data_IF_662129138504
#
_entry.id   IF_662129138504
#
_cell.length_a   1.000
_cell.length_b   1.000
_cell.length_c   1.000
_cell.angle_alpha   90.00
_cell.angle_beta   90.00
_cell.angle_gamma   90.00
#
_symmetry.space_group_name_H-M   'P 1'
#
loop_
_entity.id
_entity.type
_entity.pdbx_description
1 polymer ?
#
# COMPACT_ATOMS: atom_id res chain seq x y z
N UNK A 1 34.90 -6.66 6.25
CA UNK A 1 35.11 -6.84 5.01
C UNK A 1 34.21 -8.28 4.95
N UNK A 2 34.30 -9.46 6.03
CA UNK A 2 34.03 -10.52 5.76
C UNK A 2 32.28 -10.65 5.89
N UNK A 3 31.67 -9.51 6.68
CA UNK A 3 30.19 -9.17 6.44
C UNK A 3 29.61 -9.43 4.92
N UNK A 4 30.45 -7.89 4.21
CA UNK A 4 30.16 -7.72 2.91
C UNK A 4 30.20 -8.62 2.15
N UNK A 5 31.19 -9.75 1.83
CA UNK A 5 31.64 -10.91 0.86
C UNK A 5 30.15 -11.27 1.12
N UNK A 6 29.80 -11.58 2.32
CA UNK A 6 28.41 -12.64 2.81
C UNK A 6 26.99 -12.16 2.81
N UNK A 7 26.48 -11.04 3.09
CA UNK A 7 25.51 -10.14 3.00
C UNK A 7 25.44 -8.91 1.81
N UNK A 8 26.47 -8.63 1.24
CA UNK A 8 26.28 -7.72 0.17
C UNK A 8 26.50 -5.97 1.35
N UNK A 9 26.67 -4.80 0.66
CA UNK A 9 27.05 -3.23 1.43
C UNK A 9 25.68 -3.02 2.04
N UNK A 10 24.66 -2.39 1.14
CA UNK A 10 23.39 -2.23 1.67
C UNK A 10 22.97 -3.00 2.58
N UNK A 11 22.94 -4.25 2.86
CA UNK A 11 22.47 -4.85 4.71
C UNK A 11 23.00 -4.25 5.59
N UNK A 12 24.94 -4.30 5.28
CA UNK A 12 25.52 -3.38 6.24
C UNK A 12 25.01 -1.98 6.54
N UNK A 13 25.06 -1.12 5.44
CA UNK A 13 24.39 0.11 5.40
C UNK A 13 22.75 0.14 6.18
N UNK A 14 22.19 -0.83 5.89
CA UNK A 14 21.13 -0.41 6.59
C UNK A 14 20.71 -0.83 7.99
N UNK A 15 21.74 -1.99 8.30
CA UNK A 15 22.41 -1.94 9.49
C UNK A 15 22.23 -0.75 10.68
N UNK A 16 23.72 -0.20 10.12
CA UNK A 16 24.38 1.24 10.31
C UNK A 16 22.96 2.53 10.70
N UNK A 17 21.99 1.85 9.65
CA UNK A 17 21.10 3.42 9.22
C UNK A 17 20.03 2.85 10.52
N UNK A 18 19.95 1.98 11.08
CA UNK A 18 18.98 1.23 12.08
C UNK A 18 19.02 1.39 13.31
N UNK A 19 20.33 1.52 13.90
CA UNK A 19 20.94 1.40 15.20
C UNK A 19 21.00 2.79 15.87
N UNK A 20 20.43 3.06 17.21
CA UNK A 20 20.61 3.84 17.97
C UNK A 20 22.79 3.94 18.04
N UNK A 21 23.24 5.13 17.06
CA UNK A 21 24.80 5.08 17.65
C UNK A 21 25.56 5.88 18.64
N UNK A 22 24.60 6.55 19.33
CA UNK A 22 24.92 7.23 20.15
C UNK A 22 25.16 6.43 22.03
N UNK A 23 24.86 4.99 21.90
CA UNK A 23 25.22 4.09 22.53
C UNK A 23 25.86 2.95 22.33
N UNK A 24 26.28 1.80 22.88
CA UNK A 24 27.14 0.52 22.27
C UNK A 24 26.35 -0.10 21.25
N UNK A 25 26.62 -0.34 20.30
CA UNK A 25 25.71 -1.29 18.98
C UNK A 25 26.32 -2.48 19.28
N UNK A 26 25.14 -3.23 18.92
CA UNK A 26 25.65 -4.65 18.92
C UNK A 26 25.39 -4.92 17.48
N UNK A 27 26.48 -6.31 17.08
CA UNK A 27 26.48 -6.09 16.06
C UNK A 27 26.22 -8.29 15.87
N UNK A 28 25.57 -9.03 15.31
CA UNK A 28 25.60 -10.46 15.54
C UNK A 28 24.97 -10.82 14.21
N UNK A 29 25.06 -12.53 14.11
CA UNK A 29 24.10 -12.95 12.88
C UNK A 29 22.29 -12.47 12.87
N UNK A 30 22.02 -12.87 14.59
CA UNK A 30 20.36 -12.59 14.41
C UNK A 30 20.55 -11.66 13.66
N UNK A 31 20.56 -10.36 14.65
CA UNK A 31 20.47 -8.61 14.50
C UNK A 31 20.98 -8.54 12.55
N UNK A 32 21.73 -8.86 11.94
CA UNK A 32 21.78 -8.52 10.36
C UNK A 32 20.76 -10.02 10.03
N UNK A 33 20.02 -10.82 10.10
CA UNK A 33 19.46 -11.71 9.78
C UNK A 33 17.91 -11.00 9.57
N UNK A 34 17.85 -9.99 10.80
CA UNK A 34 16.47 -8.98 10.76
C UNK A 34 17.04 -8.01 9.64
N UNK A 35 17.96 -7.47 9.70
CA UNK A 35 17.86 -6.61 8.44
C UNK A 35 18.07 -7.13 7.16
N UNK A 36 18.42 -8.53 6.91
CA UNK A 36 18.29 -8.78 5.45
C UNK A 36 16.48 -9.08 5.59
N UNK A 37 15.62 -9.13 5.73
CA UNK A 37 14.53 -9.44 6.47
C UNK A 37 13.88 -8.26 6.05
N UNK A 38 14.25 -7.03 7.00
CA UNK A 38 14.19 -5.59 6.09
C UNK A 38 14.33 -5.03 4.94
N UNK A 39 15.58 -5.54 4.57
CA UNK A 39 16.20 -5.24 3.23
C UNK A 39 15.18 -5.86 1.98
N UNK A 40 14.70 -6.99 2.11
CA UNK A 40 13.79 -8.04 1.79
C UNK A 40 12.44 -7.37 1.69
N UNK A 41 11.95 -6.74 2.15
CA UNK A 41 10.80 -5.90 2.29
C UNK A 41 10.70 -5.17 1.36
N UNK A 42 11.74 -4.37 1.68
CA UNK A 42 12.38 -2.73 0.83
C UNK A 42 12.34 -2.95 -0.25
N UNK A 43 12.72 -4.60 -0.75
CA UNK A 43 13.30 -4.62 -2.40
C UNK A 43 12.26 -4.99 -2.90
N UNK A 44 11.59 -6.46 -2.26
CA UNK A 44 9.93 -6.72 -2.95
C UNK A 44 9.09 -5.08 -2.99
N UNK A 45 8.72 -3.93 -2.36
CA UNK A 45 8.04 -2.94 -2.33
C UNK A 45 8.74 -2.74 -4.31
N UNK A 46 10.09 -2.27 -3.88
CA UNK A 46 10.45 -1.49 -5.24
C UNK A 46 10.08 -2.82 -6.89
N UNK A 47 10.44 -4.02 -6.39
CA UNK A 47 9.77 -5.09 -7.46
C UNK A 47 8.12 -4.93 -7.98
N UNK A 48 7.88 -4.96 -7.23
CA UNK A 48 6.43 -4.31 -7.13
C UNK A 48 5.87 -2.83 -7.84
N UNK A 49 6.53 -2.08 -7.63
CA UNK A 49 6.36 -1.07 -8.15
C UNK A 49 6.77 -0.95 -9.44
N UNK A 50 8.16 -1.71 -9.98
CA UNK A 50 8.79 -1.52 -11.03
C UNK A 50 7.69 -2.32 -12.08
N UNK A 51 7.61 -3.45 -11.79
CA UNK A 51 6.07 -4.84 -12.59
C UNK A 51 5.15 -4.16 -13.11
N UNK A 52 4.33 -2.62 -12.06
CA UNK A 52 3.40 -2.08 -11.21
C UNK A 52 3.49 -1.15 -12.75
N UNK A 53 4.53 -0.45 -12.93
CA UNK A 53 5.02 0.63 -13.60
C UNK A 53 5.35 0.27 -14.95
N UNK A 54 5.36 -0.91 -15.21
CA UNK A 54 5.73 -1.82 -16.60
C UNK A 54 5.04 -0.87 -17.85
N UNK A 55 5.77 -0.10 -18.46
CA UNK A 55 5.11 0.34 -20.05
C UNK A 55 4.36 2.01 -19.38
N UNK A 56 4.34 2.38 -18.37
CA UNK A 56 4.15 3.63 -17.85
C UNK A 56 4.72 4.58 -19.00
N UNK A 57 3.86 6.00 -19.35
CA UNK A 57 4.21 6.75 -19.73
C UNK A 57 3.37 8.31 -19.20
N UNK A 58 4.24 9.48 -19.20
CA UNK A 58 3.62 10.70 -18.88
C UNK A 58 2.04 10.52 -19.38
N UNK A 59 1.54 10.51 -20.68
CA UNK A 59 0.25 10.52 -20.84
C UNK A 59 -0.92 10.20 -19.68
N UNK A 60 -0.41 8.83 -19.27
CA UNK A 60 -0.99 8.34 -18.43
C UNK A 60 -1.31 9.54 -16.98
N UNK A 61 -0.43 10.04 -17.08
CA UNK A 61 -0.53 10.64 -15.69
C UNK A 61 -2.22 11.42 -15.44
N UNK A 62 -2.83 11.36 -14.13
CA UNK A 62 -3.80 12.40 -14.09
C UNK A 62 -3.31 13.67 -13.04
N UNK A 63 -4.20 14.77 -12.57
CA UNK A 63 -3.98 15.54 -11.97
C UNK A 63 -4.71 15.34 -10.44
N UNK A 64 -4.26 15.46 -9.58
CA UNK A 64 -4.83 15.08 -8.36
C UNK A 64 -6.19 15.61 -7.80
N UNK A 65 -7.22 16.49 -8.00
CA UNK A 65 -8.07 16.49 -8.43
C UNK A 65 -8.96 15.64 -9.14
N UNK A 66 -8.40 14.59 -9.75
CA UNK A 66 -9.41 13.61 -10.85
C UNK A 66 -9.33 12.53 -9.95
N UNK A 67 -8.35 12.12 -9.33
CA UNK A 67 -7.92 11.07 -8.08
C UNK A 67 -9.10 10.47 -7.59
N UNK A 68 -9.06 9.32 -6.95
CA UNK A 68 -9.97 8.75 -6.15
C UNK A 68 -9.35 9.01 -5.02
N UNK A 69 -10.38 9.21 -3.46
CA UNK A 69 -9.75 9.86 -2.62
C UNK A 69 -8.68 8.82 -1.56
N UNK A 70 -8.45 7.44 -2.31
CA UNK A 70 -7.78 6.35 -1.53
C UNK A 70 -6.24 6.90 -2.20
N UNK A 71 -6.10 7.63 -3.45
CA UNK A 71 -5.00 7.58 -3.68
C UNK A 71 -4.70 8.99 -3.05
N UNK A 72 -5.54 9.96 -3.51
CA UNK A 72 -5.10 11.23 -2.43
C UNK A 72 -4.94 11.54 -1.15
N UNK A 73 -5.28 10.22 -0.32
CA UNK A 73 -4.52 9.70 0.88
C UNK A 73 -3.18 9.40 1.11
N UNK A 74 -3.12 8.72 0.15
CA UNK A 74 -1.48 7.47 -0.19
C UNK A 74 -0.38 9.47 -0.32
N UNK A 75 -1.22 10.27 -1.27
CA UNK A 75 -0.14 11.50 -1.44
C UNK A 75 -0.12 12.52 -0.15
N UNK A 76 -1.06 12.47 0.57
CA UNK A 76 -1.22 12.71 2.48
C UNK A 76 0.19 12.42 2.89
N UNK A 77 -0.23 11.22 3.35
CA UNK A 77 0.63 10.27 3.67
C UNK A 77 2.43 10.21 3.06
N UNK A 78 2.81 10.24 2.08
CA UNK A 78 4.23 11.29 1.32
C UNK A 78 3.98 12.12 1.93
N UNK A 79 3.41 13.34 1.36
CA UNK A 79 3.47 14.60 1.86
C UNK A 79 4.15 14.72 3.74
N UNK A 80 3.53 13.86 4.48
CA UNK A 80 3.64 13.71 6.36
C UNK A 80 4.84 12.90 6.23
N UNK A 81 5.04 12.22 5.62
CA UNK A 81 6.17 11.01 5.62
C UNK A 81 7.47 12.15 5.16
N UNK A 82 7.50 12.59 4.39
CA UNK A 82 8.84 13.74 3.42
C UNK A 82 9.31 14.56 4.62
N UNK A 83 8.09 15.66 5.12
CA UNK A 83 8.48 16.04 6.54
C UNK A 83 9.00 15.27 7.34
N UNK A 84 8.70 14.72 7.87
CA UNK A 84 9.47 14.19 8.61
C UNK A 84 10.32 13.35 8.68
N UNK A 85 10.85 12.80 7.70
CA UNK A 85 12.37 12.20 7.01
C UNK A 85 13.00 13.45 6.91
N UNK A 86 12.66 14.95 6.23
CA UNK A 86 13.52 15.62 6.75
C UNK A 86 14.16 16.54 7.85
N UNK A 87 12.81 16.38 8.84
CA UNK A 87 13.86 16.74 10.26
C UNK A 87 14.37 15.29 10.91
N UNK A 88 14.10 14.52 10.43
CA UNK A 88 15.71 13.38 10.83
C UNK A 88 17.04 13.77 10.01
N UNK A 89 16.64 13.18 8.61
CA UNK A 89 17.98 14.04 8.00
C UNK A 89 18.91 14.69 8.54
N UNK A 90 17.68 16.43 8.98
CA UNK A 90 18.73 17.60 9.54
C UNK A 90 19.25 17.12 11.25
N UNK A 91 18.97 16.48 11.72
CA UNK A 91 19.12 15.95 12.65
C UNK A 91 20.26 15.02 13.00
N UNK A 92 20.38 14.20 11.99
CA UNK A 92 21.11 12.86 11.72
C UNK A 92 20.48 11.76 12.44
N UNK A 93 19.10 11.84 12.54
CA UNK A 93 18.53 11.03 13.05
C UNK A 93 17.89 9.21 12.79
N UNK A 94 18.96 8.66 11.63
CA UNK A 94 18.73 7.99 10.66
C UNK A 94 17.68 6.54 11.10
N UNK A 95 17.95 6.23 12.84
CA UNK A 95 17.28 4.85 13.14
C UNK A 95 15.56 5.16 12.95
N UNK A 96 14.84 6.08 13.18
CA UNK A 96 13.90 6.67 13.28
C UNK A 96 13.72 6.79 11.94
N UNK A 97 14.25 7.48 10.91
CA UNK A 97 13.84 7.68 9.44
C UNK A 97 13.98 6.60 9.27
N UNK A 98 14.42 5.32 9.06
CA UNK A 98 14.50 4.05 9.00
C UNK A 98 13.39 3.27 9.00
N UNK A 99 13.10 3.45 10.39
CA UNK A 99 11.86 2.89 11.04
C UNK A 99 10.33 3.21 10.28
N UNK A 100 10.18 4.89 10.15
CA UNK A 100 9.17 5.53 9.56
C UNK A 100 9.09 5.24 7.99
N UNK A 101 10.48 4.88 7.30
CA UNK A 101 10.38 4.32 5.73
C UNK A 101 9.77 2.98 6.16
N UNK A 102 10.24 1.82 6.87
CA UNK A 102 9.81 0.88 6.99
C UNK A 102 8.11 0.35 7.36
N UNK A 103 7.59 1.47 8.14
CA UNK A 103 5.90 1.54 8.56
C UNK A 103 5.58 2.30 7.11
N UNK A 104 5.63 2.94 6.71
CA UNK A 104 5.03 3.32 5.84
C UNK A 104 5.05 2.22 4.09
N UNK A 105 6.12 1.96 3.78
CA UNK A 105 5.90 0.62 3.15
C UNK A 105 5.53 -0.46 3.48
N UNK A 106 5.43 -1.13 5.07
CA UNK A 106 4.40 -2.10 5.08
C UNK A 106 3.07 -2.12 5.79
N UNK A 107 2.95 -0.94 6.10
CA UNK A 107 1.10 -0.69 7.04
C UNK A 107 0.60 0.01 5.95
N UNK A 108 1.11 0.79 5.24
CA UNK A 108 0.53 1.95 4.55
C UNK A 108 0.12 1.12 2.82
N UNK A 109 1.60 0.51 2.17
CA UNK A 109 1.61 0.72 0.96
C UNK A 109 1.11 -0.86 1.23
N UNK A 110 2.00 -2.03 0.93
CA UNK A 110 2.00 -3.77 1.14
C UNK A 110 0.72 -4.19 2.01
N UNK A 111 0.37 -3.99 2.81
CA UNK A 111 -0.69 -4.11 3.50
C UNK A 111 -1.67 -3.67 3.20
N UNK A 112 -2.21 -2.53 2.64
CA UNK A 112 -3.43 -1.98 2.45
C UNK A 112 -3.35 -0.98 0.56
N UNK A 113 -2.81 -0.28 0.43
CA UNK A 113 -2.52 0.24 -0.43
C UNK A 113 -2.64 -0.36 -1.66
N UNK A 114 -1.73 -1.14 -1.65
CA UNK A 114 -1.43 -2.34 -2.51
C UNK A 114 -2.48 -3.22 -2.61
N UNK A 115 -2.72 -3.65 -2.02
CA UNK A 115 -3.72 -4.85 -1.47
C UNK A 115 -4.96 -4.68 -2.18
N UNK A 116 -5.54 -3.59 -1.81
CA UNK A 116 -6.62 -2.62 -2.44
C UNK A 116 -6.64 -2.72 -4.04
N UNK A 117 -5.72 -1.92 -4.43
CA UNK A 117 -5.33 -1.35 -5.92
C UNK A 117 -5.00 -2.42 -7.26
N UNK A 118 -4.32 -3.74 -6.09
CA UNK A 118 -4.52 -5.01 -7.37
C UNK A 118 -5.03 -5.50 -8.16
N UNK A 119 -6.43 -5.25 -7.59
CA UNK A 119 -7.72 -5.45 -8.68
C UNK A 119 -7.95 -4.84 -9.48
N UNK A 120 -8.07 -3.54 -9.29
CA UNK A 120 -7.98 -2.07 -10.16
C UNK A 120 -7.02 -2.18 -11.33
N UNK A 121 -5.61 -2.40 -10.49
CA UNK A 121 -4.46 -2.22 -11.25
C UNK A 121 -4.29 -3.31 -12.73
N UNK A 122 -4.16 -4.78 -12.13
CA UNK A 122 -4.68 -5.84 -13.03
C UNK A 122 -5.71 -6.38 -13.99
N UNK A 123 -6.95 -5.90 -13.74
CA UNK A 123 -8.04 -6.17 -13.80
C UNK A 123 -9.19 -4.87 -15.02
N UNK A 124 -8.79 -3.80 -14.55
CA UNK A 124 -8.99 -2.24 -15.02
C UNK A 124 -8.22 -2.34 -16.96
N UNK A 125 -9.13 -1.50 -17.66
CA UNK A 125 -8.65 -1.20 -19.02
C UNK A 125 -7.37 0.15 -18.59
N UNK A 126 -6.67 -0.12 -19.82
CA UNK A 126 -5.72 0.97 -19.78
C UNK A 126 -6.18 2.20 -19.21
N UNK A 127 -7.29 2.41 -19.84
CA UNK A 127 -8.05 3.70 -20.07
C UNK A 127 -8.70 4.20 -19.19
N UNK A 128 -8.73 3.03 -18.11
CA UNK A 128 -10.19 3.49 -17.29
C UNK A 128 -8.94 4.65 -15.97
N UNK A 129 -10.08 5.64 -15.19
CA UNK A 129 -9.45 6.69 -14.20
C UNK A 129 -8.81 6.29 -13.62
N UNK A 130 -9.66 5.14 -12.79
CA UNK A 130 -8.50 4.97 -11.08
C UNK A 130 -7.46 4.26 -11.38
N UNK A 131 -7.49 3.30 -12.47
CA UNK A 131 -6.15 2.24 -12.90
C UNK A 131 -5.12 3.61 -13.04
N UNK A 132 -5.19 4.65 -13.96
CA UNK A 132 -3.89 5.44 -14.39
C UNK A 132 -3.88 6.55 -12.77
N UNK A 133 -5.20 6.55 -12.28
CA UNK A 133 -5.01 7.55 -10.80
C UNK A 133 -3.78 6.76 -9.54
N UNK A 134 -4.12 5.12 -10.09
CA UNK A 134 -3.67 4.37 -9.43
C UNK A 134 -1.79 4.23 -9.72
N UNK A 135 -1.51 4.37 -10.86
CA UNK A 135 0.31 3.83 -11.90
C UNK A 135 0.47 5.75 -11.75
N UNK A 136 -0.35 6.27 -11.55
CA UNK A 136 -0.06 7.94 -11.06
C UNK A 136 0.90 7.83 -9.46
N UNK A 137 -0.11 7.61 -9.21
CA UNK A 137 0.63 7.91 -7.59
C UNK A 137 1.79 6.26 -6.99
N UNK A 138 1.99 5.53 -8.27
CA UNK A 138 2.96 4.55 -7.91
C UNK A 138 3.84 5.00 -8.51
N UNK A 139 3.91 5.90 -9.98
CA UNK A 139 5.05 6.43 -10.01
C UNK A 139 5.70 7.82 -9.33
N UNK A 140 5.00 8.46 -8.50
CA UNK A 140 5.02 9.11 -7.53
C UNK A 140 6.09 8.33 -6.38
N UNK A 141 5.41 7.81 -6.03
CA UNK A 141 6.20 6.91 -4.43
C UNK A 141 7.41 5.99 -5.25
N UNK A 142 7.68 5.46 -6.62
CA UNK A 142 8.95 5.37 -7.04
C UNK A 142 10.04 6.33 -6.80
N UNK A 143 9.51 7.68 -7.32
CA UNK A 143 10.95 8.55 -7.28
C UNK A 143 10.93 8.78 -5.92
N UNK A 144 9.93 8.64 -4.95
CA UNK A 144 10.19 9.10 -3.71
C UNK A 144 11.00 8.11 -2.84
N UNK A 145 10.73 7.35 -3.52
CA UNK A 145 11.29 5.99 -1.99
C UNK A 145 12.93 5.34 -2.47
N UNK A 146 12.99 5.51 -3.92
CA UNK A 146 14.20 5.57 -4.48
C UNK A 146 15.73 6.45 -3.82
N UNK A 147 14.75 7.64 -3.94
CA UNK A 147 15.59 8.92 -4.00
C UNK A 147 15.52 9.15 -1.88
N UNK A 148 14.82 8.84 -1.53
CA UNK A 148 14.92 8.45 0.14
C UNK A 148 15.90 7.58 0.89
N UNK A 149 15.78 6.33 0.12
CA UNK A 149 16.46 5.57 0.38
C UNK A 149 17.94 5.54 -0.11
N UNK A 150 18.04 6.59 -1.23
CA UNK A 150 19.38 6.78 -2.08
C UNK A 150 21.02 6.80 -0.74
N UNK A 151 20.87 7.20 -0.12
CA UNK A 151 22.01 7.73 0.74
C UNK A 151 22.42 6.34 1.79
N UNK A 152 21.12 5.59 1.86
CA UNK A 152 21.49 4.06 2.91
C UNK A 152 21.33 2.74 1.89
N UNK A 153 20.61 2.92 0.96
CA UNK A 153 20.77 1.71 0.15
C UNK A 153 21.55 1.98 -0.96
N UNK A 154 22.62 2.29 -1.31
CA UNK A 154 23.27 3.05 -2.47
C UNK A 154 23.43 2.46 -3.65
N UNK A 155 23.80 0.82 -3.62
CA UNK A 155 23.68 -0.06 -4.71
C UNK A 155 21.95 -0.48 -5.40
N UNK A 156 21.32 -0.93 -4.40
CA UNK A 156 19.82 -0.74 -4.83
C UNK A 156 18.98 0.19 -5.08
N UNK A 157 19.03 1.43 -4.37
CA UNK A 157 18.86 2.64 -5.12
C UNK A 157 18.95 2.69 -6.79
N UNK A 158 20.28 3.10 -7.09
CA UNK A 158 20.79 3.28 -8.25
C UNK A 158 20.12 1.85 -9.22
N UNK A 159 20.25 0.92 -9.00
CA UNK A 159 19.54 -0.81 -9.66
C UNK A 159 18.15 -0.25 -9.91
N UNK A 160 17.30 0.11 -9.35
CA UNK A 160 16.00 -0.05 -9.16
C UNK A 160 16.40 1.41 -10.16
N UNK A 161 16.78 2.30 -9.72
CA UNK A 161 16.23 4.04 -10.83
C UNK A 161 16.98 3.27 -12.07
N UNK A 162 18.14 2.96 -12.37
CA UNK A 162 18.59 2.73 -13.56
C UNK A 162 17.14 1.17 -14.59
N UNK A 163 17.20 0.78 -13.77
CA UNK A 163 15.81 -0.07 -13.98
C UNK A 163 14.74 0.16 -14.99
N UNK A 164 14.19 1.48 -13.94
CA UNK A 164 13.03 2.76 -14.98
C UNK A 164 14.08 3.42 -16.11
N UNK A 165 14.96 4.12 -15.51
CA UNK A 165 15.35 5.47 -16.27
C UNK A 165 17.10 5.01 -16.77
N UNK A 166 17.41 4.02 -17.67
CA UNK A 166 18.42 3.33 -17.89
C UNK A 166 19.45 4.68 -18.40
N UNK A 167 18.45 5.83 -19.08
CA UNK A 167 19.68 6.84 -19.71
C UNK A 167 19.60 7.93 -18.81
N UNK A 168 18.80 8.02 -17.45
CA UNK A 168 19.28 9.16 -16.64
C UNK A 168 19.78 9.76 -16.04
N UNK A 169 21.20 9.12 -15.86
CA UNK A 169 22.09 9.38 -14.82
C UNK A 169 21.60 8.52 -13.68
N UNK A 170 22.44 8.59 -12.70
CA UNK A 170 22.40 7.70 -11.31
C UNK A 170 21.27 8.63 -10.31
N UNK A 171 20.61 8.15 -9.48
CA UNK A 171 19.93 8.58 -8.24
C UNK A 171 20.56 9.30 -7.58
N UNK A 172 21.58 9.27 -7.23
CA UNK A 172 22.77 9.87 -6.33
C UNK A 172 22.43 11.26 -6.86
N UNK A 173 22.85 11.93 -7.86
CA UNK A 173 22.40 13.30 -8.27
C UNK A 173 21.33 13.84 -8.39
N UNK A 174 19.92 13.13 -7.74
CA UNK A 174 18.77 13.50 -7.92
C UNK A 174 18.86 14.51 -5.96
N UNK A 175 17.43 15.62 -6.36
CA UNK A 175 17.40 15.63 -4.92
C UNK A 175 15.69 15.35 -4.91
N UNK A 176 15.52 15.17 -3.41
CA UNK A 176 14.48 15.17 -2.73
C UNK A 176 13.45 16.06 -3.43
N UNK A 177 12.39 15.79 -4.32
CA UNK A 177 11.00 16.29 -4.15
C UNK A 177 10.68 17.12 -3.03
N UNK A 178 9.87 18.21 -3.45
CA UNK A 178 8.94 18.94 -2.44
C UNK A 178 7.62 18.12 -2.84
N UNK A 179 6.85 17.72 -1.33
CA UNK A 179 5.23 17.11 -1.73
C UNK A 179 4.75 17.91 -0.09
N UNK A 180 5.08 19.03 -0.12
CA UNK A 180 4.09 19.63 1.20
C UNK A 180 2.31 20.01 0.19
N UNK A 181 2.66 20.21 -0.85
CA UNK A 181 0.90 20.28 -1.63
C UNK A 181 0.29 19.51 -1.11
N UNK A 182 0.53 17.98 -1.19
CA UNK A 182 -0.33 17.16 -0.85
C UNK A 182 -0.98 17.01 0.22
N UNK A 183 -0.48 18.25 1.72
CA UNK A 183 -0.92 17.59 3.05
C UNK A 183 -2.12 18.28 3.02
N UNK A 184 -3.64 17.24 3.60
CA UNK A 184 -4.32 17.69 3.83
C UNK A 184 -4.79 16.72 5.05
N UNK A 185 -5.15 17.32 6.62
CA UNK A 185 -4.95 17.11 7.86
C UNK A 185 -6.37 16.48 8.27
N UNK A 186 -7.40 16.58 7.27
CA UNK A 186 -9.01 16.56 7.12
C UNK A 186 -8.96 15.29 6.80
N UNK A 187 -8.22 14.83 5.79
CA UNK A 187 -8.75 13.69 5.00
C UNK A 187 -7.81 12.59 5.25
N UNK A 188 -6.51 13.14 6.17
CA UNK A 188 -5.42 12.26 7.14
C UNK A 188 -6.86 11.62 8.39
N UNK A 189 -7.35 12.36 8.81
CA UNK A 189 -7.74 11.93 10.03
C UNK A 189 -9.00 11.31 9.56
N UNK A 190 -9.79 11.31 8.18
CA UNK A 190 -10.97 10.71 7.65
C UNK A 190 -10.63 9.48 7.19
N UNK A 191 -9.55 8.75 7.14
CA UNK A 191 -8.57 8.02 6.54
C UNK A 191 -8.14 7.21 7.78
N UNK A 192 -7.90 7.44 8.53
CA UNK A 192 -7.74 6.89 9.98
C UNK A 192 -8.36 6.43 10.48
N UNK A 193 -9.65 6.85 10.50
CA UNK A 193 -11.20 6.19 10.96
C UNK A 193 -11.50 5.34 10.13
N UNK A 194 -11.32 5.29 8.45
CA UNK A 194 -12.07 4.64 7.54
C UNK A 194 -11.14 3.32 7.41
N UNK A 195 -9.64 3.49 7.85
CA UNK A 195 -8.65 2.14 8.03
C UNK A 195 -8.89 1.49 9.83
N UNK A 196 -9.27 1.98 10.55
CA UNK A 196 -9.77 1.46 11.84
C UNK A 196 -10.81 0.34 11.76
N UNK A 197 -11.81 1.49 11.02
CA UNK A 197 -13.10 0.45 10.79
C UNK A 197 -12.97 -0.98 9.97
N UNK A 198 -12.09 -0.89 8.57
CA UNK A 198 -11.85 -1.52 7.62
C UNK A 198 -10.69 -2.86 8.82
N UNK A 199 -10.23 -2.68 9.44
CA UNK A 199 -9.49 -3.10 10.42
C UNK A 199 -10.05 -4.66 11.44
N UNK A 200 -11.54 -3.90 11.97
CA UNK A 200 -12.40 -4.12 12.65
C UNK A 200 -12.79 -5.33 11.80
N UNK A 201 -12.67 -4.90 10.33
CA UNK A 201 -13.56 -6.00 9.44
C UNK A 201 -12.59 -7.31 9.51
N UNK A 202 -11.66 -6.38 8.99
CA UNK A 202 -10.56 -7.91 8.89
C UNK A 202 -10.17 -8.75 9.45
N UNK A 203 -10.34 -7.96 11.10
CA UNK A 203 -10.28 -9.27 12.27
C UNK A 203 -11.34 -9.84 12.43
N UNK A 204 -12.33 -9.82 12.60
CA UNK A 204 -13.84 -10.61 12.29
C UNK A 204 -13.82 -11.57 11.57
N UNK A 205 -12.68 -11.27 10.13
CA UNK A 205 -13.02 -12.42 9.07
C UNK A 205 -11.69 -13.80 9.34
N UNK A 206 -10.70 -13.21 10.38
CA UNK A 206 -9.82 -14.24 10.94
C UNK A 206 -10.19 -15.36 11.14
N UNK A 207 -11.07 -15.43 12.04
CA UNK A 207 -11.94 -17.07 12.66
C UNK A 207 -12.26 -17.94 11.74
N UNK A 208 -13.19 -17.43 10.42
CA UNK A 208 -13.50 -17.99 9.69
C UNK A 208 -12.38 -18.28 8.09
N UNK A 209 -11.81 -17.48 8.05
CA UNK A 209 -10.35 -17.96 7.51
C UNK A 209 -9.43 -19.33 8.52
N UNK A 210 -9.16 -19.00 9.51
CA UNK A 210 -8.76 -19.91 10.15
C UNK A 210 -9.01 -21.65 10.74
N UNK A 211 -10.72 -21.30 10.30
CA UNK A 211 -11.52 -22.53 10.41
C UNK A 211 -12.15 -23.17 8.87
N UNK A 212 -10.73 -22.48 8.08
CA UNK A 212 -10.79 -22.73 6.39
C UNK A 212 -12.54 -22.82 5.66
N UNK A 213 -13.60 -22.34 6.26
CA UNK A 213 -14.98 -21.78 5.57
C UNK A 213 -14.37 -20.87 5.01
N UNK A 214 -13.39 -19.92 4.84
CA UNK A 214 -13.16 -18.67 4.10
C UNK A 214 -11.92 -19.20 3.44
N UNK A 215 -11.51 -19.74 2.31
CA UNK A 215 -10.32 -19.21 1.60
C UNK A 215 -9.18 -17.74 1.31
N UNK A 216 -10.68 -16.80 0.90
CA UNK A 216 -9.46 -15.70 0.79
C UNK A 216 -10.66 -14.06 1.46
N UNK A 217 -10.25 -13.04 1.75
CA UNK A 217 -11.42 -12.33 2.02
C UNK A 217 -12.59 -12.05 1.33
N UNK A 218 -12.38 -12.29 0.16
CA UNK A 218 -13.59 -12.22 -1.66
C UNK A 218 -14.19 -13.25 -1.47
N UNK A 219 -13.98 -14.13 -0.37
CA UNK A 219 -15.65 -15.15 -0.25
C UNK A 219 -16.03 -14.69 1.14
N UNK A 220 -15.75 -13.55 1.30
CA UNK A 220 -16.65 -13.19 2.90
C UNK A 220 -18.05 -11.97 2.39
N UNK A 221 -19.20 -11.81 2.82
CA UNK A 221 -20.44 -11.04 2.99
C UNK A 221 -19.89 -10.46 4.32
N UNK A 222 -19.89 -9.13 4.65
CA UNK A 222 -19.63 -8.28 5.74
C UNK A 222 -21.84 -7.39 6.17
N UNK A 223 -21.88 -8.08 7.33
CA UNK A 223 -22.85 -7.58 7.62
C UNK A 223 -22.43 -6.46 9.09
N UNK A 224 -22.29 -5.21 8.76
CA UNK A 224 -21.81 -4.00 10.00
C UNK A 224 -22.96 -3.58 10.18
N UNK A 225 -23.09 -3.49 11.52
CA UNK A 225 -24.08 -2.45 12.33
C UNK A 225 -22.64 -1.59 13.14
N UNK A 226 -23.17 -0.02 12.61
CA UNK A 226 -22.15 0.95 13.21
C UNK A 226 -22.98 1.91 14.03
N UNK A 227 -22.10 3.35 14.42
CA UNK A 227 -22.42 4.29 15.45
C UNK A 227 -22.84 5.13 13.96
N UNK A 228 -24.04 5.90 14.32
CA UNK A 228 -24.17 6.93 13.20
C UNK A 228 -23.55 7.54 12.21
N UNK A 229 -21.90 8.22 12.90
CA UNK A 229 -21.16 8.85 12.45
C UNK A 229 -20.20 7.97 11.61
N UNK A 230 -19.54 6.45 11.84
CA UNK A 230 -19.54 5.31 11.14
C UNK A 230 -20.05 4.80 10.28
N UNK A 231 -21.12 4.61 10.46
CA UNK A 231 -22.40 3.99 9.01
C UNK A 231 -21.83 5.41 8.02
N UNK A 232 -22.18 6.66 8.53
CA UNK A 232 -21.88 7.89 7.32
C UNK A 232 -20.63 7.52 6.81
N UNK A 233 -19.92 7.20 7.34
CA UNK A 233 -18.22 7.02 7.03
C UNK A 233 -18.49 5.99 6.17
N UNK A 234 -18.87 5.23 6.39
CA UNK A 234 -18.59 3.31 5.45
C UNK A 234 -19.39 3.66 4.35
N UNK A 235 -20.54 4.21 4.46
CA UNK A 235 -21.45 4.73 3.30
C UNK A 235 -20.56 5.38 2.02
N UNK A 236 -19.81 6.54 2.40
CA UNK A 236 -19.43 7.17 2.04
C UNK A 236 -17.99 6.66 0.68
N UNK A 237 -17.98 5.54 0.93
CA UNK A 237 -16.91 5.22 0.32
C UNK A 237 -17.61 3.25 -0.37
N UNK A 238 -16.68 3.11 -1.04
CA UNK A 238 -16.92 1.35 -1.75
C UNK A 238 -16.01 0.55 -0.53
N UNK A 239 -16.51 0.49 0.37
CA UNK A 239 -15.90 -0.42 1.84
C UNK A 239 -15.85 -1.79 1.67
N UNK A 240 -16.82 -2.17 0.45
CA UNK A 240 -16.34 -3.73 0.20
C UNK A 240 -14.84 -3.68 -0.69
N UNK A 241 -14.63 -3.22 -1.77
CA UNK A 241 -13.28 -2.30 -2.33
C UNK A 241 -12.27 -2.55 -1.12
N UNK A 242 -12.48 -1.59 -0.37
CA UNK A 242 -11.31 -0.90 1.25
C UNK A 242 -11.19 -2.77 1.80
N UNK A 243 -12.53 -3.31 2.36
CA UNK A 243 -11.96 -4.16 3.04
C UNK A 243 -11.62 -5.59 2.00
N UNK A 244 -11.70 -5.92 0.94
CA UNK A 244 -11.46 -6.69 0.00
C UNK A 244 -12.54 -7.99 0.05
N UNK A 245 -13.70 -7.53 0.33
CA UNK A 245 -14.80 -8.59 0.64
C UNK A 245 -15.78 -8.92 -0.74
N UNK A 246 -16.30 -9.68 -0.94
CA UNK A 246 -17.53 -9.72 -1.83
C UNK A 246 -18.72 -8.94 -1.90
N UNK A 247 -19.14 -8.63 -0.75
CA UNK A 247 -20.16 -7.30 -0.25
C UNK A 247 -20.31 -6.73 1.29
N UNK A 248 -20.64 -6.36 1.17
CA UNK A 248 -21.08 -4.89 2.83
C UNK A 248 -22.54 -4.54 2.74
N UNK A 249 -23.35 -5.07 3.57
CA UNK A 249 -24.46 -4.41 4.16
C UNK A 249 -24.04 -3.98 5.36
N UNK A 250 -25.27 -3.14 5.41
CA UNK A 250 -24.48 -1.88 6.54
C UNK A 250 -25.91 -1.46 7.23
N UNK A 251 -26.19 -1.49 8.51
CA UNK A 251 -26.90 -1.27 9.47
C UNK A 251 -26.42 0.09 10.31
N UNK A 252 -27.47 0.67 11.11
CA UNK A 252 -26.80 1.92 11.62
C UNK A 252 -27.83 1.87 13.35
N UNK A 253 -27.46 1.41 14.24
CA UNK A 253 -27.50 1.86 15.38
C UNK A 253 -26.99 3.01 16.66
N UNK A 254 -27.67 3.56 16.79
CA UNK A 254 -27.71 5.55 17.50
C UNK A 254 -27.04 5.18 18.91
N UNK A 255 -27.16 3.69 19.80
CA UNK A 255 -26.90 3.13 20.53
C UNK A 255 -25.80 2.76 21.09
N UNK A 256 -24.98 2.73 19.97
CA UNK A 256 -23.55 1.77 20.01
C UNK A 256 -22.67 2.86 20.19
N UNK A 257 -21.52 2.92 20.90
CA UNK A 257 -20.53 3.70 20.57
C UNK A 257 -20.26 3.40 19.35
N UNK A 258 -19.21 4.82 18.91
CA UNK A 258 -18.05 4.67 18.17
C UNK A 258 -17.63 3.58 17.88
N UNK A 259 -17.76 3.02 16.57
CA UNK A 259 -17.55 1.45 15.90
C UNK A 259 -18.11 0.97 15.37
N UNK A 260 -17.91 -0.37 14.82
CA UNK A 260 -19.00 -1.34 14.11
C UNK A 260 -18.90 -2.82 14.73
N UNK A 261 -20.15 -3.12 15.00
CA UNK A 261 -19.74 -5.35 15.22
C UNK A 261 -19.86 -5.54 13.64
N UNK A 262 -19.02 -6.17 13.25
CA UNK A 262 -19.04 -7.31 11.97
C UNK A 262 -19.67 -8.42 12.07
N UNK A 263 -20.57 -9.21 11.66
CA UNK A 263 -20.82 -10.14 11.13
C UNK A 263 -20.11 -10.60 9.55
N UNK A 264 -19.43 -11.74 9.59
CA UNK A 264 -19.13 -12.72 8.37
C UNK A 264 -20.12 -13.65 8.13
N UNK A 265 -20.26 -14.05 6.93
CA UNK A 265 -20.99 -14.94 6.00
C UNK A 265 -19.84 -15.32 5.08
N UNK A 266 -19.82 -16.52 4.42
CA UNK A 266 -19.48 -17.17 3.06
C UNK A 266 -20.37 -16.09 2.01
N UNK A 267 -19.82 -15.52 0.91
CA UNK A 267 -21.24 -15.02 0.05
C UNK A 267 -21.45 -16.08 -0.77
N UNK A 268 -22.74 -16.23 -1.05
CA UNK A 268 -23.45 -17.11 -2.18
C UNK A 268 -23.18 -16.54 -3.75
N UNK A 269 -22.29 -15.40 -3.98
CA UNK A 269 -22.03 -14.90 -5.91
C UNK A 269 -20.62 -15.78 -6.17
N UNK A 270 -21.34 -15.59 -7.50
CA UNK A 270 -20.36 -16.49 -8.43
C UNK A 270 -18.82 -15.69 -8.53
N UNK A 271 -18.05 -16.05 -8.41
CA UNK A 271 -16.62 -16.11 -8.55
C UNK A 271 -16.56 -15.93 -10.03
N UNK A 272 -16.07 -14.37 -10.42
CA UNK A 272 -15.48 -14.22 -11.76
C UNK A 272 -13.65 -14.74 -11.50
N UNK A 273 -13.55 -15.67 -12.49
CA UNK A 273 -11.96 -16.25 -12.76
C UNK A 273 -10.91 -15.02 -13.30
N UNK A 274 -11.32 -14.06 -13.62
CA UNK A 274 -10.22 -13.04 -14.16
C UNK A 274 -9.74 -12.41 -12.74
N UNK A 275 -10.96 -11.35 -12.10
CA UNK A 275 -10.70 -10.62 -11.41
C UNK A 275 -10.76 -11.29 -9.83
N UNK A 276 -11.06 -12.57 -10.00
CA UNK A 276 -11.43 -13.56 -8.51
C UNK A 276 -12.39 -12.56 -7.23
N UNK A 277 -13.34 -11.38 -8.07
CA UNK A 277 -14.06 -11.43 -7.29
C UNK A 277 -15.05 -11.58 -7.22
N UNK A 278 -16.29 -11.89 -6.10
CA UNK A 278 -17.43 -12.64 -6.04
C UNK A 278 -18.87 -11.72 -6.43
N UNK A 279 -19.27 -11.76 -7.64
CA UNK A 279 -20.09 -10.41 -8.25
C UNK A 279 -21.44 -11.46 -8.59
N UNK A 280 -22.53 -10.66 -8.35
CA UNK A 280 -23.74 -10.87 -9.26
C UNK A 280 -23.67 -11.54 -10.69
N UNK A 281 -23.10 -10.21 -11.30
CA UNK A 281 -23.07 -10.07 -12.55
C UNK A 281 -22.33 -11.34 -13.65
N UNK A 282 -21.58 -12.09 -12.61
CA UNK A 282 -20.84 -13.29 -13.44
C UNK A 282 -21.76 -14.02 -14.50
N UNK A 283 -21.39 -13.93 -15.51
CA UNK A 283 -21.52 -14.76 -16.80
C UNK A 283 -21.38 -16.17 -16.58
N UNK A 284 -22.27 -17.19 -16.22
CA UNK A 284 -21.87 -18.53 -16.76
C UNK A 284 -21.15 -19.16 -17.81
N UNK A 285 -21.80 -18.59 -18.77
CA UNK A 285 -21.13 -19.19 -19.66
C UNK A 285 -19.70 -19.06 -20.37
N UNK A 286 -19.00 -17.66 -19.73
CA UNK A 286 -17.84 -17.02 -19.59
C UNK A 286 -17.19 -16.82 -18.07
N UNK A 287 -17.52 -17.22 -17.37
CA UNK A 287 -17.07 -17.12 -16.11
C UNK A 287 -16.32 -15.79 -15.67
N UNK A 288 -16.79 -14.63 -16.36
CA UNK A 288 -16.79 -13.32 -16.45
C UNK A 288 -17.54 -12.22 -15.87
N UNK A 289 -17.32 -11.50 -14.71
CA UNK A 289 -17.73 -10.45 -14.74
C UNK A 289 -18.12 -9.52 -15.91
N UNK A 290 -19.12 -8.25 -16.01
CA UNK A 290 -19.42 -7.40 -16.73
C UNK A 290 -18.13 -6.91 -17.01
N UNK A 291 -17.48 -6.30 -16.06
CA UNK A 291 -16.26 -5.40 -16.03
C UNK A 291 -15.12 -6.07 -16.87
N UNK A 292 -14.97 -7.38 -16.51
CA UNK A 292 -13.54 -7.94 -16.61
C UNK A 292 -14.04 -9.01 -18.91
N UNK A 293 -15.58 -8.61 -18.84
CA UNK A 293 -15.95 -9.06 -20.67
C UNK A 293 -15.50 -7.90 -21.48
N UNK A 294 -15.76 -6.71 -20.82
CA UNK A 294 -15.11 -5.72 -21.15
C UNK A 294 -13.61 -5.54 -21.77
N UNK A 295 -12.80 -5.52 -20.79
CA UNK A 295 -11.33 -5.89 -20.73
C UNK A 295 -10.61 -6.68 -21.90
N UNK A 296 -11.44 -7.53 -22.07
CA UNK A 296 -11.04 -8.90 -22.76
C UNK A 296 -11.58 -9.25 -24.25
N UNK A 297 -12.99 -8.73 -24.32
CA UNK A 297 -13.64 -8.36 -25.81
C UNK A 297 -12.99 -7.82 -26.22
#
# INVERSE_FOLDING_TARGET
>A
IAISDTQGADILRLWVASIDYFGDVKIGKEVLAGQTDAYRKLRNTFRYLLGALDGWDEAERLPVAAMPELERWVLHRLAELDAELRGHVANFDFAPMMTAINSFVNADLSAFYFDIRKDSLYCDAAGNPKRRACRTVLDTLFHALTRWLAPVLVFTADEVWRTRFPDAGSVHLEAWADHAAWRDDALGARWERLRALRGLATLAIEPARKAKTLGSSLEADLLLTAAPEDAALIASVDFAELAIVAGVTLATDPSMPVGALVTVTPTGLPRCDRCRRHLPDVAPATGLCGRCAEVVG
#
